data_IF_281885605622
#
_entry.id   IF_281885605622
#
_cell.length_a   1.000
_cell.length_b   1.000
_cell.length_c   1.000
_cell.angle_alpha   90.00
_cell.angle_beta   90.00
_cell.angle_gamma   90.00
#
_symmetry.space_group_name_H-M   'P 1'
#
loop_
_entity.id
_entity.type
_entity.pdbx_description
1 polymer ?
#
# COMPACT_ATOMS: atom_id res chain seq x y z
N UNK A 1 17.30 -13.00 -0.83
CA UNK A 1 17.94 -11.78 -0.11
C UNK A 1 17.30 -10.63 -1.44
N UNK A 2 17.03 -9.11 -0.46
CA UNK A 2 16.38 -8.24 -1.43
C UNK A 2 17.46 -7.32 -2.02
N UNK A 3 17.10 -6.48 -2.82
CA UNK A 3 18.23 -5.96 -3.63
C UNK A 3 18.30 -4.73 -2.26
N UNK A 4 19.50 -4.09 -2.95
CA UNK A 4 19.87 -2.46 -1.91
C UNK A 4 19.12 -1.61 -2.06
N UNK A 5 18.12 -1.64 -0.33
CA UNK A 5 17.31 -0.37 -0.33
C UNK A 5 15.99 -0.81 -0.21
N UNK A 6 15.82 -2.23 -0.39
CA UNK A 6 14.89 -2.98 0.00
C UNK A 6 14.55 -3.80 1.17
N UNK A 7 13.33 -3.72 1.67
CA UNK A 7 13.19 -4.15 2.90
C UNK A 7 12.65 -5.75 2.61
N UNK A 8 13.28 -6.98 3.55
CA UNK A 8 12.55 -8.10 3.53
C UNK A 8 10.94 -8.35 4.35
N UNK A 9 9.75 -8.98 3.65
CA UNK A 9 9.10 -9.00 4.55
C UNK A 9 8.32 -10.85 4.43
N UNK A 10 8.70 -11.55 5.15
CA UNK A 10 7.77 -13.14 4.55
C UNK A 10 9.22 -13.82 3.11
N UNK A 11 8.75 -13.66 2.02
CA UNK A 11 9.28 -13.87 0.93
C UNK A 11 9.81 -12.64 -0.18
N UNK A 12 8.93 -12.23 0.61
CA UNK A 12 8.87 -10.55 -0.72
C UNK A 12 9.63 -9.33 -0.16
N UNK A 13 9.84 -8.57 -1.09
CA UNK A 13 10.54 -7.43 -1.47
C UNK A 13 10.09 -6.01 -1.42
N UNK A 14 10.37 -5.02 -0.41
CA UNK A 14 9.47 -3.88 -0.61
C UNK A 14 10.29 -3.11 -0.86
N UNK A 15 9.83 -1.92 -1.50
CA UNK A 15 10.68 0.29 -1.57
C UNK A 15 10.10 0.57 -0.49
N UNK A 16 10.06 1.07 0.34
CA UNK A 16 9.41 2.37 1.09
C UNK A 16 9.89 3.57 0.59
N UNK A 17 9.11 4.65 0.31
CA UNK A 17 9.06 5.87 -1.21
C UNK A 17 8.53 6.62 0.13
N UNK A 18 8.94 7.85 0.95
CA UNK A 18 8.60 8.69 1.47
C UNK A 18 8.47 9.87 0.80
N UNK A 19 7.20 9.68 0.58
CA UNK A 19 6.98 10.94 -0.59
C UNK A 19 5.07 11.28 -0.05
N UNK A 20 5.36 12.66 -0.01
CA UNK A 20 3.54 13.51 0.01
C UNK A 20 3.16 13.80 -0.92
N UNK A 21 2.51 12.22 -1.61
CA UNK A 21 1.55 11.93 -2.88
C UNK A 21 0.24 11.89 -2.89
N UNK A 22 -0.71 11.69 -3.82
CA UNK A 22 -1.58 10.88 -4.40
C UNK A 22 -1.42 9.91 -4.57
N UNK A 23 -2.03 8.76 -4.52
CA UNK A 23 -2.17 7.14 -5.10
C UNK A 23 -1.53 7.04 -6.72
N UNK A 24 -2.35 7.67 -7.41
CA UNK A 24 -2.17 8.06 -9.13
C UNK A 24 -0.50 8.86 -8.98
N UNK A 25 -0.17 10.01 -8.42
CA UNK A 25 1.50 9.87 -8.12
C UNK A 25 2.69 9.13 -7.74
N UNK A 26 1.58 8.68 -6.64
CA UNK A 26 2.97 7.61 -5.65
C UNK A 26 2.82 6.34 -6.91
N UNK A 27 1.71 5.85 -7.85
CA UNK A 27 1.88 4.69 -8.55
C UNK A 27 3.04 5.56 -9.82
N UNK A 28 3.05 6.23 -10.60
CA UNK A 28 3.82 7.39 -11.31
C UNK A 28 5.39 7.04 -10.53
N UNK A 29 5.51 7.63 -9.21
CA UNK A 29 6.83 7.84 -8.62
C UNK A 29 7.23 6.00 -9.01
N UNK A 30 6.59 4.84 -8.64
CA UNK A 30 6.87 3.59 -8.60
C UNK A 30 7.21 3.15 -10.05
N UNK A 31 6.34 3.22 -10.90
CA UNK A 31 6.84 2.78 -12.40
C UNK A 31 7.47 4.24 -13.04
N UNK A 32 7.92 5.20 -12.59
CA UNK A 32 9.26 5.58 -12.98
C UNK A 32 10.82 5.05 -12.19
N UNK A 33 10.24 4.28 -11.43
CA UNK A 33 11.41 3.09 -10.91
C UNK A 33 11.31 2.02 -11.53
N UNK A 34 10.62 1.87 -12.62
CA UNK A 34 10.38 -0.09 -13.14
C UNK A 34 9.93 -0.62 -11.46
N UNK A 35 8.59 -0.17 -10.47
CA UNK A 35 8.32 -0.83 -9.90
C UNK A 35 6.88 -0.56 -9.92
N UNK A 36 5.86 -1.05 -8.83
CA UNK A 36 4.76 -1.36 -8.88
C UNK A 36 4.21 -0.75 -7.95
N UNK A 37 2.96 -0.70 -7.08
CA UNK A 37 2.95 0.27 -5.64
C UNK A 37 2.53 -1.69 -5.09
N UNK A 38 2.66 -1.86 -4.28
CA UNK A 38 2.59 -2.93 -3.72
C UNK A 38 1.03 -3.96 -3.49
N UNK A 39 0.85 -5.53 -4.05
CA UNK A 39 0.36 -6.02 -3.31
C UNK A 39 0.59 -7.42 -2.27
N UNK A 40 1.06 -6.90 -1.11
CA UNK A 40 1.70 -7.39 -0.48
C UNK A 40 0.92 -9.21 0.47
N UNK A 41 1.69 -10.27 -0.11
CA UNK A 41 0.66 -11.46 0.65
C UNK A 41 0.51 -11.29 2.20
N UNK A 42 1.51 -10.45 3.05
CA UNK A 42 1.01 -10.53 4.49
C UNK A 42 0.91 -8.89 4.67
N UNK A 43 -0.41 -8.24 4.67
CA UNK A 43 -0.58 -6.74 4.60
C UNK A 43 -0.47 -6.29 6.22
N UNK A 44 -0.86 -7.43 7.03
CA UNK A 44 -0.48 -7.02 8.69
C UNK A 44 0.77 -7.17 9.15
N UNK A 45 1.96 -8.00 8.41
CA UNK A 45 3.43 -7.98 8.32
C UNK A 45 4.16 -6.91 8.25
N UNK A 46 3.68 -6.30 6.98
CA UNK A 46 4.53 -5.37 6.01
C UNK A 46 3.76 -4.06 7.40
N UNK A 47 2.52 -3.83 7.61
CA UNK A 47 2.08 -2.36 8.28
C UNK A 47 2.70 -3.05 9.79
N UNK A 48 2.91 -4.04 10.49
CA UNK A 48 3.94 -4.22 11.63
C UNK A 48 5.09 -3.25 11.75
N UNK A 49 5.99 -3.81 10.34
CA UNK A 49 7.20 -3.02 10.10
C UNK A 49 7.22 -1.78 9.92
N UNK A 50 6.59 -1.48 9.31
CA UNK A 50 6.32 0.03 8.90
C UNK A 50 6.36 0.72 9.88
N UNK A 51 5.07 0.84 10.79
CA UNK A 51 4.80 1.08 12.38
C UNK A 51 6.23 1.54 13.25
N UNK A 52 6.78 0.28 13.15
CA UNK A 52 7.95 -0.21 14.23
C UNK A 52 9.08 1.01 13.52
N UNK A 53 9.33 1.27 12.32
CA UNK A 53 10.48 2.10 11.64
C UNK A 53 10.03 3.25 11.98
N UNK A 54 8.44 3.37 11.94
CA UNK A 54 8.43 5.23 10.91
C UNK A 54 8.01 5.93 12.61
N UNK A 55 8.10 5.24 13.85
CA UNK A 55 8.02 5.47 15.09
C UNK A 55 6.32 7.17 15.11
N UNK A 56 5.56 6.57 14.08
CA UNK A 56 4.82 7.32 13.95
C UNK A 56 3.62 6.77 13.32
N UNK A 57 2.30 7.07 13.28
CA UNK A 57 1.25 6.50 12.57
C UNK A 57 1.05 7.19 10.91
N UNK A 58 2.43 6.68 10.34
CA UNK A 58 2.82 7.06 8.97
C UNK A 58 1.90 6.43 8.28
N UNK A 59 0.75 7.13 7.50
CA UNK A 59 0.05 6.43 6.05
C UNK A 59 0.78 5.83 4.87
N UNK A 60 0.78 5.07 4.20
CA UNK A 60 1.39 4.93 2.86
C UNK A 60 0.26 4.41 1.61
N UNK A 61 0.81 4.24 0.83
CA UNK A 61 0.06 3.79 -0.74
C UNK A 61 0.47 2.32 -1.57
N UNK A 62 -0.38 1.98 -1.26
CA UNK A 62 0.03 0.16 -1.91
C UNK A 62 -1.22 0.20 -2.91
N UNK A 63 -0.75 -0.94 -3.47
CA UNK A 63 -1.58 -1.24 -5.14
C UNK A 63 -2.97 -1.20 -4.73
N UNK A 64 -2.99 -1.29 -4.20
CA UNK A 64 -4.85 -1.45 -3.97
C UNK A 64 -5.92 -0.44 -3.84
N UNK A 65 -6.33 -0.52 -5.08
CA UNK A 65 -7.64 0.78 -5.42
C UNK A 65 -9.52 -0.19 -5.65
N UNK A 66 -10.25 0.70 -4.87
CA UNK A 66 -11.39 0.33 -5.22
C UNK A 66 -12.64 1.79 -5.53
N UNK A 67 -13.86 1.06 -5.58
CA UNK A 67 -14.72 2.26 -5.66
C UNK A 67 -15.86 2.58 -4.59
N UNK A 68 -15.30 2.08 -3.33
CA UNK A 68 -16.16 2.04 -2.70
C UNK A 68 -16.90 0.69 -2.12
N UNK A 69 -17.17 -0.51 -3.46
CA UNK A 69 -18.33 -1.75 -3.61
C UNK A 69 -16.98 -2.90 -3.90
N UNK A 70 -16.63 -2.48 -4.95
CA UNK A 70 -15.21 -3.41 -5.43
C UNK A 70 -13.58 -3.01 -4.78
N UNK A 71 -12.73 -4.04 -4.66
CA UNK A 71 -11.49 -3.10 -4.71
C UNK A 71 -10.78 -4.20 -5.43
N UNK A 72 -9.50 -3.96 -5.88
CA UNK A 72 -8.78 -5.00 -6.62
C UNK A 72 -7.39 -4.10 -6.41
N UNK A 73 -6.63 -5.34 -6.64
CA UNK A 73 -5.21 -5.07 -6.51
C UNK A 73 -4.88 -4.54 -8.31
N UNK A 74 -3.54 -3.91 -8.21
CA UNK A 74 -2.94 -3.78 -9.51
C UNK A 74 -2.81 -5.03 -10.53
N UNK A 75 -2.71 -6.26 -9.88
CA UNK A 75 -2.83 -7.45 -10.68
C UNK A 75 -4.20 -7.87 -11.76
N UNK A 76 -5.32 -7.88 -10.94
CA UNK A 76 -6.88 -7.65 -10.84
C UNK A 76 -7.27 -8.39 -10.01
N UNK A 77 -6.86 -8.76 -8.83
CA UNK A 77 -6.82 -9.64 -7.84
C UNK A 77 -8.14 -8.82 -7.44
N UNK A 78 -9.21 -9.35 -6.69
CA UNK A 78 -10.27 -9.29 -6.17
C UNK A 78 -9.70 -9.24 -4.62
N UNK A 79 -9.80 -7.74 -3.93
CA UNK A 79 -9.48 -7.27 -2.42
C UNK A 79 -10.87 -7.43 -1.62
N UNK A 80 -10.70 -8.92 -0.64
CA UNK A 80 -12.21 -9.01 0.31
C UNK A 80 -12.49 -7.69 0.82
N UNK A 81 -14.08 -7.21 0.95
CA UNK A 81 -14.61 -6.37 1.41
C UNK A 81 -14.44 -6.55 3.01
N UNK A 82 -13.87 -7.64 3.70
CA UNK A 82 -13.72 -7.68 5.10
C UNK A 82 -12.16 -7.65 5.45
N UNK A 83 -11.46 -7.34 4.78
CA UNK A 83 -10.08 -7.10 5.06
C UNK A 83 -9.60 -6.75 6.38
N UNK A 84 -9.24 -6.76 7.56
CA UNK A 84 -9.12 -5.88 8.52
C UNK A 84 -7.77 -4.25 8.56
N UNK A 85 -7.23 -4.55 7.37
CA UNK A 85 -6.22 -3.10 7.02
C UNK A 85 -7.04 -2.03 6.41
N UNK A 86 -8.42 -2.24 6.17
CA UNK A 86 -8.82 -0.76 5.52
C UNK A 86 -9.32 -0.29 7.09
N UNK A 87 -8.76 1.01 7.39
CA UNK A 87 -9.17 2.20 8.39
C UNK A 87 -10.55 2.54 7.74
N UNK A 88 -11.73 3.06 8.37
CA UNK A 88 -12.45 3.30 8.11
C UNK A 88 -12.11 5.01 8.58
N UNK A 89 -12.10 6.02 7.30
CA UNK A 89 -12.72 7.57 7.27
C UNK A 89 -11.64 8.16 7.16
N UNK A 90 -11.13 8.42 5.97
CA UNK A 90 -10.54 9.14 5.42
C UNK A 90 -9.49 8.71 3.86
N UNK A 91 -9.82 9.58 3.33
CA UNK A 91 -10.17 11.08 2.60
C UNK A 91 -11.42 11.17 2.48
N UNK A 92 -12.38 11.28 3.19
CA UNK A 92 -14.03 12.39 3.07
C UNK A 92 -14.97 11.02 2.42
N UNK A 93 -15.83 11.40 2.53
CA UNK A 93 -17.37 10.76 1.66
C UNK A 93 -17.41 11.71 0.48
N UNK A 94 -16.55 10.91 -0.61
CA UNK A 94 -16.46 11.26 -2.07
C UNK A 94 -15.66 10.09 -2.58
N UNK A 95 -16.49 9.54 -3.12
CA UNK A 95 -15.64 7.82 -3.81
C UNK A 95 -14.15 7.80 -3.98
N UNK A 96 -13.02 6.87 -4.02
CA UNK A 96 -12.26 6.09 -5.10
C UNK A 96 -10.84 6.31 -4.53
N UNK A 97 -10.32 6.85 -3.12
CA UNK A 97 -8.79 6.36 -2.66
C UNK A 97 -8.72 5.82 -1.00
N UNK A 98 -8.70 4.80 -1.07
CA UNK A 98 -8.23 3.37 0.39
C UNK A 98 -6.84 3.60 0.30
N UNK A 99 -6.22 4.60 1.42
CA UNK A 99 -5.03 4.21 1.48
C UNK A 99 -4.59 2.72 2.30
N UNK A 100 -3.39 1.73 2.73
CA UNK A 100 -3.28 0.81 3.54
C UNK A 100 -1.78 2.03 4.54
N UNK A 101 -2.39 2.47 5.53
CA UNK A 101 -2.01 2.40 6.82
C UNK A 101 -2.68 3.22 7.86
#
# INVERSE_FOLDING_TARGET
ACPRDFITIGDECFKIINSLSTWDEANAICRNLSLVLSEPRNPSSLATYISFISGTDSNYWIGGRGNGTIFMWQSGALIPNDWELWRPGHPESNENSYCLL
#
